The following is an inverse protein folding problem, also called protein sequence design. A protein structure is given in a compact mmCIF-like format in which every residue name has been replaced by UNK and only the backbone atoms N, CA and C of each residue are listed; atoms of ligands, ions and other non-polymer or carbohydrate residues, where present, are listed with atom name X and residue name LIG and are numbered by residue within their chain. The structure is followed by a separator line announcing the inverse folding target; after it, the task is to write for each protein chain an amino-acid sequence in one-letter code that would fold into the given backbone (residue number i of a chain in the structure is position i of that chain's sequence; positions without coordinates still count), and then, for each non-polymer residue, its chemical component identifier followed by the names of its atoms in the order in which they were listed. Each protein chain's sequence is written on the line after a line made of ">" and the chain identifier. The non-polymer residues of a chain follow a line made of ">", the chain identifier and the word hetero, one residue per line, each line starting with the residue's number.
data_IF_547351327585
#
_entry.id   IF_547351327585
#
_cell.length_a   1.000
_cell.length_b   1.000
_cell.length_c   1.000
_cell.angle_alpha   90.00
_cell.angle_beta   90.00
_cell.angle_gamma   90.00
#
_symmetry.space_group_name_H-M   'P 1'
#
loop_
_entity.id
_entity.type
_entity.pdbx_description
1 polymer ?
#
# COMPACT_ATOMS: atom_id res chain seq x y z
N UNK A 1 -52.58 -26.46 1.11
CA UNK A 1 -51.35 -26.80 -0.32
C UNK A 1 -51.12 -25.54 -0.91
N UNK A 2 -52.56 -25.01 -1.87
CA UNK A 2 -52.36 -23.88 -2.79
C UNK A 2 -51.93 -22.67 -2.39
N UNK A 3 -52.68 -22.30 -0.83
CA UNK A 3 -52.48 -21.03 -0.18
C UNK A 3 -51.18 -20.80 0.36
N UNK A 4 -49.52 -22.02 0.29
CA UNK A 4 -48.68 -22.25 1.08
C UNK A 4 -47.85 -20.49 -0.20
N UNK A 5 -47.60 -19.76 0.60
CA UNK A 5 -46.49 -19.10 -0.38
C UNK A 5 -45.18 -19.21 -0.62
N UNK A 6 -44.61 -20.33 0.46
CA UNK A 6 -43.62 -21.28 0.28
C UNK A 6 -43.82 -22.15 -1.13
N UNK A 7 -44.55 -22.94 -1.04
CA UNK A 7 -45.10 -24.32 -1.84
C UNK A 7 -45.21 -23.63 -3.09
N UNK A 8 -46.02 -22.38 -3.34
CA UNK A 8 -46.20 -21.74 -4.53
C UNK A 8 -44.45 -21.04 -5.07
N UNK A 9 -43.84 -20.51 -3.64
CA UNK A 9 -42.69 -19.95 -4.57
C UNK A 9 -41.56 -20.70 -5.42
N UNK A 10 -41.54 -21.87 -4.27
CA UNK A 10 -40.76 -23.25 -5.07
C UNK A 10 -40.89 -24.16 -6.52
N UNK A 11 -42.52 -24.11 -6.37
CA UNK A 11 -42.44 -24.55 -7.83
C UNK A 11 -42.22 -23.72 -8.58
N UNK A 12 -42.28 -22.07 -8.54
CA UNK A 12 -42.28 -20.94 -9.68
C UNK A 12 -40.41 -21.42 -9.97
N UNK A 13 -39.68 -21.53 -8.76
CA UNK A 13 -38.65 -21.09 -9.09
C UNK A 13 -37.39 -22.20 -8.92
N UNK A 14 -37.74 -23.80 -8.77
CA UNK A 14 -36.90 -24.90 -8.88
C UNK A 14 -36.15 -25.14 -10.07
N UNK A 15 -37.02 -24.43 -11.21
CA UNK A 15 -36.54 -25.20 -12.53
C UNK A 15 -35.31 -23.76 -12.74
N UNK A 16 -35.49 -22.69 -12.35
CA UNK A 16 -34.78 -21.79 -12.63
C UNK A 16 -33.47 -22.29 -11.52
N UNK A 17 -33.70 -22.39 -10.25
CA UNK A 17 -32.58 -22.70 -9.40
C UNK A 17 -31.67 -24.18 -10.04
N UNK A 18 -32.60 -25.03 -10.50
CA UNK A 18 -31.62 -26.03 -11.36
C UNK A 18 -30.99 -25.48 -12.55
N UNK A 19 -31.32 -24.34 -13.18
CA UNK A 19 -30.77 -24.18 -14.47
C UNK A 19 -29.22 -23.14 -14.49
N UNK A 20 -29.52 -22.51 -13.28
CA UNK A 20 -28.57 -21.72 -12.50
C UNK A 20 -27.54 -22.16 -12.29
N UNK A 21 -27.56 -23.48 -11.11
CA UNK A 21 -26.79 -24.40 -10.76
C UNK A 21 -25.71 -25.01 -11.74
N UNK A 22 -26.70 -25.68 -12.66
CA UNK A 22 -26.17 -26.46 -14.13
C UNK A 22 -25.35 -25.29 -14.81
N UNK A 23 -25.24 -24.10 -14.92
CA UNK A 23 -24.95 -23.12 -15.30
C UNK A 23 -23.17 -22.82 -14.79
N UNK A 24 -23.49 -22.69 -13.29
CA UNK A 24 -22.11 -22.21 -12.61
C UNK A 24 -21.46 -23.50 -12.16
N UNK A 25 -22.05 -24.99 -12.49
CA UNK A 25 -21.13 -26.15 -12.44
C UNK A 25 -20.38 -26.47 -13.92
N UNK A 26 -21.54 -25.68 -15.13
CA UNK A 26 -20.54 -26.19 -16.11
C UNK A 26 -19.19 -24.78 -16.43
N UNK A 27 -19.87 -23.56 -15.92
CA UNK A 27 -18.54 -22.65 -16.17
C UNK A 27 -17.03 -22.84 -15.46
N UNK A 28 -17.67 -23.85 -14.26
CA UNK A 28 -16.82 -24.32 -13.31
C UNK A 28 -15.52 -25.86 -14.03
N UNK A 29 -16.71 -26.66 -14.29
CA UNK A 29 -16.39 -27.87 -15.16
C UNK A 29 -15.29 -27.14 -16.43
N UNK A 30 -15.64 -26.17 -17.37
CA UNK A 30 -15.03 -26.07 -18.48
C UNK A 30 -13.67 -25.45 -17.92
N UNK A 31 -13.59 -24.70 -16.79
CA UNK A 31 -12.57 -24.42 -16.19
C UNK A 31 -11.55 -25.31 -15.64
N UNK A 32 -11.80 -26.27 -15.46
CA UNK A 32 -11.06 -27.39 -14.59
C UNK A 32 -10.97 -28.57 -15.70
N UNK A 33 -11.55 -28.37 -16.86
CA UNK A 33 -10.96 -29.57 -17.74
C UNK A 33 -9.83 -28.39 -18.89
N UNK A 34 -10.16 -27.34 -18.60
CA UNK A 34 -9.03 -26.12 -19.52
C UNK A 34 -7.26 -26.38 -18.58
N UNK A 35 -7.34 -26.73 -17.21
CA UNK A 35 -6.29 -26.97 -16.34
C UNK A 35 -6.08 -28.34 -16.46
N UNK A 36 -6.82 -29.40 -17.23
CA UNK A 36 -6.37 -31.06 -17.29
C UNK A 36 -6.00 -30.77 -18.57
N UNK A 37 -5.91 -29.62 -19.46
CA UNK A 37 -4.97 -30.29 -20.69
C UNK A 37 -3.42 -30.06 -20.48
N UNK A 38 -3.18 -31.05 -20.31
CA UNK A 38 -1.73 -31.40 -20.33
C UNK A 38 -0.32 -30.91 -19.61
N UNK A 39 0.04 -31.87 -18.41
CA UNK A 39 1.21 -31.95 -17.71
C UNK A 39 2.48 -32.14 -19.20
N UNK A 40 2.25 -32.68 -20.11
CA UNK A 40 3.40 -33.13 -21.03
C UNK A 40 3.00 -32.81 -21.75
N UNK A 41 2.12 -31.80 -22.70
CA UNK A 41 2.21 -31.68 -24.50
C UNK A 41 2.90 -30.53 -24.29
N UNK A 42 4.24 -30.45 -24.84
CA UNK A 42 5.24 -29.61 -24.92
C UNK A 42 5.09 -28.95 -26.19
N UNK A 43 4.19 -29.37 -27.37
CA UNK A 43 4.23 -29.09 -28.46
C UNK A 43 2.98 -28.42 -29.26
N UNK A 44 2.23 -27.84 -28.78
CA UNK A 44 0.94 -27.70 -29.24
C UNK A 44 0.06 -26.43 -28.79
N UNK A 45 1.17 -25.05 -28.20
CA UNK A 45 0.87 -24.12 -28.32
C UNK A 45 1.74 -23.23 -28.67
N UNK A 46 2.64 -23.49 -30.03
CA UNK A 46 3.43 -22.45 -30.76
C UNK A 46 2.26 -22.23 -31.89
N UNK A 47 1.57 -21.36 -31.96
CA UNK A 47 0.95 -20.61 -33.24
C UNK A 47 0.54 -19.22 -32.77
N UNK A 48 -0.62 -18.87 -31.73
CA UNK A 48 -1.57 -17.95 -31.51
C UNK A 48 -1.03 -16.95 -30.22
N UNK A 49 0.08 -17.45 -29.36
CA UNK A 49 0.36 -16.56 -28.45
C UNK A 49 2.07 -16.49 -28.45
N UNK A 50 2.70 -16.59 -29.63
CA UNK A 50 4.04 -15.98 -30.00
C UNK A 50 4.20 -14.45 -29.94
N UNK A 51 2.91 -13.73 -29.91
CA UNK A 51 2.81 -11.92 -30.25
C UNK A 51 2.24 -12.01 -28.28
N UNK A 52 1.77 -12.44 -27.31
CA UNK A 52 1.77 -12.60 -26.01
C UNK A 52 2.83 -11.67 -25.35
N UNK A 53 3.83 -10.83 -25.72
CA UNK A 53 5.15 -10.39 -25.38
C UNK A 53 5.15 -9.77 -24.09
N UNK A 54 3.53 -9.67 -23.56
CA UNK A 54 3.14 -8.50 -22.03
C UNK A 54 3.59 -9.64 -21.08
N UNK A 55 3.26 -11.19 -21.16
CA UNK A 55 3.30 -12.25 -20.14
C UNK A 55 4.50 -12.65 -19.53
N UNK A 56 5.51 -12.51 -20.34
CA UNK A 56 7.03 -12.96 -20.46
C UNK A 56 7.93 -11.77 -20.72
N UNK A 57 7.05 -10.61 -20.24
CA UNK A 57 8.43 -9.70 -20.79
C UNK A 57 9.49 -9.50 -18.78
N UNK A 58 10.26 -9.38 -18.68
CA UNK A 58 11.07 -9.64 -17.53
C UNK A 58 10.65 -7.95 -16.77
N UNK A 59 10.36 -8.18 -15.38
CA UNK A 59 10.30 -6.91 -14.76
C UNK A 59 11.36 -6.65 -14.87
N UNK A 60 11.12 -4.94 -15.14
CA UNK A 60 12.31 -3.48 -15.07
C UNK A 60 12.91 -3.42 -13.68
N UNK A 61 14.31 -4.07 -14.08
CA UNK A 61 15.67 -3.94 -13.28
C UNK A 61 15.04 -2.40 -12.35
N UNK A 62 14.95 -2.49 -11.05
CA UNK A 62 14.79 -0.81 -10.08
C UNK A 62 16.38 -0.63 -10.37
N UNK A 63 16.62 0.57 -10.85
CA UNK A 63 17.93 1.35 -10.69
C UNK A 63 17.81 2.38 -9.23
N UNK A 64 19.18 2.73 -9.23
CA UNK A 64 19.33 3.81 -8.12
C UNK A 64 18.87 5.09 -8.79
N UNK A 65 18.18 5.71 -8.01
CA UNK A 65 18.08 7.42 -8.40
C UNK A 65 18.68 8.85 -7.76
N UNK A 66 19.91 8.83 -8.29
CA UNK A 66 21.09 9.82 -7.03
C UNK A 66 21.05 10.66 -8.24
N UNK A 67 21.03 11.67 -7.81
CA UNK A 67 21.55 13.12 -8.54
C UNK A 67 22.81 12.81 -8.49
N UNK A 68 23.38 14.27 -9.73
CA UNK A 68 24.89 14.37 -9.96
C UNK A 68 25.53 14.96 -8.85
N UNK A 69 24.51 15.28 -7.60
CA UNK A 69 25.06 15.49 -5.93
C UNK A 69 25.60 14.61 -5.53
N UNK A 70 25.43 13.58 -5.52
CA UNK A 70 24.79 11.95 -4.87
C UNK A 70 24.02 12.15 -3.91
N UNK A 71 22.64 12.81 -3.95
CA UNK A 71 21.81 12.98 -3.68
C UNK A 71 20.40 12.06 -3.36
N UNK A 72 20.03 11.43 -2.79
CA UNK A 72 18.49 10.99 -3.20
C UNK A 72 17.34 11.23 -2.45
N UNK A 73 16.41 11.00 -3.05
CA UNK A 73 15.07 12.22 -2.69
C UNK A 73 13.86 11.12 -2.27
N UNK A 74 13.11 11.07 -1.05
CA UNK A 74 11.91 10.42 -1.21
C UNK A 74 11.01 11.21 -0.81
N UNK A 75 9.49 11.13 -0.92
CA UNK A 75 8.72 11.78 -0.47
C UNK A 75 7.52 10.75 0.45
N UNK A 76 6.95 11.63 1.03
CA UNK A 76 5.82 11.31 2.47
C UNK A 76 4.53 12.19 2.40
N UNK A 77 3.69 11.46 3.50
CA UNK A 77 2.63 12.27 3.10
C UNK A 77 1.85 11.64 4.61
N UNK A 78 1.35 12.19 5.50
CA UNK A 78 0.23 12.02 6.45
C UNK A 78 -0.71 12.35 7.15
N UNK A 79 -2.29 12.01 6.49
CA UNK A 79 -3.58 13.46 7.10
C UNK A 79 -2.78 14.55 6.21
N UNK A 80 -2.74 15.58 6.56
CA UNK A 80 -2.35 17.21 5.92
C UNK A 80 -1.10 17.33 6.00
N UNK A 81 -0.39 16.12 6.64
CA UNK A 81 1.30 16.28 6.76
C UNK A 81 2.09 15.87 5.42
N UNK A 82 3.26 16.99 5.52
CA UNK A 82 3.94 16.65 4.01
C UNK A 82 4.78 16.60 4.05
N UNK A 83 6.15 15.70 3.74
CA UNK A 83 7.45 15.47 4.32
C UNK A 83 8.36 15.52 2.75
N UNK A 84 9.43 15.52 2.50
CA UNK A 84 10.65 15.51 1.77
C UNK A 84 11.31 15.19 2.35
N UNK A 85 12.28 14.06 1.94
CA UNK A 85 13.75 13.58 2.79
C UNK A 85 14.29 13.62 1.60
N UNK A 86 15.89 14.12 1.93
CA UNK A 86 17.28 14.28 1.23
C UNK A 86 18.30 13.77 2.03
N UNK A 87 18.50 12.73 1.16
CA UNK A 87 19.89 11.60 1.30
C UNK A 87 21.11 11.94 1.04
N UNK A 88 22.13 11.64 1.53
CA UNK A 88 23.32 12.00 1.12
C UNK A 88 24.62 11.77 1.68
N UNK A 89 24.95 10.49 1.78
CA UNK A 89 26.61 9.90 1.87
C UNK A 89 27.23 11.18 3.23
N UNK A 90 27.45 10.75 4.35
CA UNK A 90 27.96 11.25 5.35
C UNK A 90 27.86 11.07 6.55
N UNK A 91 27.96 11.47 7.31
CA UNK A 91 28.26 11.18 9.38
C UNK A 91 27.36 11.01 10.07
N UNK A 92 26.06 10.52 9.69
CA UNK A 92 25.08 10.31 10.51
C UNK A 92 24.15 11.88 11.26
N UNK A 93 24.41 12.78 10.27
CA UNK A 93 23.81 13.96 11.10
C UNK A 93 22.59 14.00 10.05
N UNK A 94 21.23 14.49 10.94
CA UNK A 94 20.12 14.48 11.08
C UNK A 94 19.40 15.95 11.64
N UNK A 95 18.73 16.48 10.65
CA UNK A 95 18.23 17.73 10.24
C UNK A 95 16.80 17.71 9.76
N UNK A 96 15.98 18.48 11.13
CA UNK A 96 14.00 18.78 10.08
C UNK A 96 14.20 20.35 10.50
N UNK A 97 13.55 20.58 9.07
CA UNK A 97 13.81 21.94 8.55
C UNK A 97 14.55 22.71 9.36
N UNK A 98 15.86 22.56 9.25
CA UNK A 98 17.11 23.56 9.69
C UNK A 98 17.26 23.16 10.83
N UNK A 99 17.17 22.70 11.62
CA UNK A 99 17.12 22.14 13.38
C UNK A 99 17.59 20.24 13.43
N UNK A 100 18.57 20.56 14.22
CA UNK A 100 19.46 19.50 14.52
C UNK A 100 18.06 18.57 15.10
N UNK A 101 17.91 17.30 15.18
CA UNK A 101 17.05 16.17 15.58
C UNK A 101 16.49 16.14 17.15
N UNK A 102 17.89 16.18 17.97
CA UNK A 102 17.71 16.41 19.09
C UNK A 102 17.20 18.38 19.36
N UNK A 103 17.32 19.04 19.13
CA UNK A 103 16.57 20.35 18.71
C UNK A 103 15.22 20.62 18.36
N UNK A 104 15.08 19.66 18.26
CA UNK A 104 13.27 19.68 17.27
C UNK A 104 12.28 19.42 18.10
N UNK A 105 11.11 19.39 18.21
CA UNK A 105 10.17 19.86 19.19
C UNK A 105 9.30 18.53 18.93
N UNK A 106 9.98 17.09 18.35
CA UNK A 106 10.01 15.97 18.65
C UNK A 106 9.91 15.21 20.06
N UNK A 107 9.42 14.57 20.47
CA UNK A 107 9.43 13.56 21.62
C UNK A 107 10.02 12.50 21.44
N UNK A 108 10.59 12.58 22.37
CA UNK A 108 11.72 10.77 22.52
C UNK A 108 11.46 9.56 21.77
N UNK A 109 10.21 9.36 21.83
CA UNK A 109 9.63 8.35 21.00
C UNK A 109 9.54 8.29 19.42
N UNK A 110 8.70 9.77 19.23
CA UNK A 110 8.66 10.42 17.85
C UNK A 110 10.24 10.76 17.15
N UNK A 111 11.14 10.90 17.73
CA UNK A 111 12.50 10.52 17.31
C UNK A 111 13.10 9.06 17.07
N UNK A 112 12.70 8.08 17.98
CA UNK A 112 12.97 6.32 18.10
C UNK A 112 12.48 6.15 16.39
N UNK A 113 11.32 6.98 16.39
CA UNK A 113 10.20 6.47 15.19
C UNK A 113 11.13 6.97 14.07
N UNK A 114 11.67 8.21 14.04
CA UNK A 114 12.23 8.93 12.73
C UNK A 114 13.61 7.92 12.04
N UNK A 115 14.04 7.31 13.45
CA UNK A 115 15.45 6.46 13.21
C UNK A 115 15.24 5.47 12.38
N UNK A 116 14.06 4.55 12.84
CA UNK A 116 13.50 3.40 12.50
C UNK A 116 14.29 2.63 11.00
N UNK A 117 13.80 3.81 10.30
CA UNK A 117 14.52 3.38 8.39
C UNK A 117 15.84 3.41 8.33
N UNK A 118 16.66 4.07 9.61
CA UNK A 118 18.22 4.31 9.22
C UNK A 118 18.56 3.22 10.06
N UNK A 119 18.24 2.55 11.02
CA UNK A 119 18.67 1.62 11.93
C UNK A 119 18.29 0.11 11.52
N UNK A 120 17.19 -0.24 10.60
CA UNK A 120 16.72 -1.48 10.03
C UNK A 120 17.40 -1.82 8.58
N UNK A 121 18.04 -0.27 7.81
CA UNK A 121 18.92 -0.51 6.94
C UNK A 121 20.37 -0.36 7.12
N UNK A 122 20.78 -0.45 8.52
CA UNK A 122 22.01 -0.55 8.64
C UNK A 122 22.70 1.13 8.33
N UNK A 123 21.63 2.11 8.26
CA UNK A 123 22.47 3.45 7.36
C UNK A 123 22.98 4.62 8.55
N UNK A 124 23.04 4.35 9.93
CA UNK A 124 22.39 5.19 10.88
C UNK A 124 23.46 6.60 10.80
N UNK A 125 24.87 5.93 10.74
CA UNK A 125 26.14 6.74 10.59
C UNK A 125 26.55 6.99 9.33
N UNK A 126 25.98 6.53 8.47
CA UNK A 126 26.41 6.44 6.72
C UNK A 126 26.13 7.51 6.16
N UNK A 127 24.62 8.14 6.65
CA UNK A 127 23.63 8.96 5.67
C UNK A 127 23.26 10.09 6.65
N UNK A 128 23.67 11.40 6.02
CA UNK A 128 23.31 13.10 6.33
C UNK A 128 22.15 12.75 6.00
N UNK A 129 21.01 13.27 6.56
CA UNK A 129 19.17 13.23 6.69
C UNK A 129 19.00 14.60 6.81
N UNK A 130 18.55 15.13 5.73
CA UNK A 130 17.93 16.79 5.76
C UNK A 130 16.26 16.12 5.05
N UNK A 131 15.30 16.74 6.15
CA UNK A 131 14.32 16.58 6.41
C UNK A 131 13.20 18.06 6.40
N UNK A 132 12.33 18.00 5.09
CA UNK A 132 11.49 19.45 5.16
C UNK A 132 10.23 18.85 5.28
N UNK A 133 9.69 19.52 6.26
CA UNK A 133 8.42 18.85 6.71
C UNK A 133 7.47 20.20 6.99
N UNK A 134 6.27 19.97 6.66
CA UNK A 134 5.11 20.83 6.97
C UNK A 134 3.64 20.83 6.96
N UNK A 135 3.01 21.32 7.44
CA UNK A 135 1.48 21.13 7.83
C UNK A 135 1.63 20.11 8.77
N UNK A 136 -0.45 19.78 9.05
CA UNK A 136 -0.42 18.75 10.37
C UNK A 136 -0.38 18.97 11.30
N UNK A 137 0.23 17.96 12.23
CA UNK A 137 0.38 18.25 13.85
C UNK A 137 2.29 17.00 13.98
N UNK A 138 2.95 16.85 15.21
CA UNK A 138 4.10 16.22 15.44
C UNK A 138 3.76 15.27 14.74
N UNK A 139 2.81 14.28 15.35
CA UNK A 139 2.61 13.02 15.35
C UNK A 139 2.17 12.80 13.58
N UNK A 140 1.40 13.25 13.03
CA UNK A 140 1.31 13.88 11.63
C UNK A 140 2.39 13.73 10.66
N UNK A 141 3.04 14.55 11.18
CA UNK A 141 4.42 14.84 10.39
C UNK A 141 5.55 13.87 10.69
N UNK A 142 5.73 12.82 11.78
CA UNK A 142 6.56 11.70 12.06
C UNK A 142 6.28 10.94 11.08
N UNK A 143 4.45 10.30 10.84
CA UNK A 143 4.49 9.27 10.23
C UNK A 143 4.66 10.26 8.74
N UNK A 144 4.99 11.33 8.18
CA UNK A 144 4.91 11.39 7.02
C UNK A 144 6.69 11.33 6.79
N UNK A 145 7.60 11.75 7.61
CA UNK A 145 8.76 10.92 7.19
C UNK A 145 9.35 10.25 7.03
N UNK A 146 8.77 9.62 7.53
CA UNK A 146 8.71 7.61 8.12
C UNK A 146 8.93 7.27 6.57
N UNK A 147 7.70 6.86 5.34
CA UNK A 147 8.00 6.65 4.48
C UNK A 147 8.55 8.12 2.74
N UNK A 148 9.20 8.66 3.60
CA UNK A 148 9.91 10.07 3.05
C UNK A 148 11.36 9.16 3.08
N UNK A 149 11.98 9.03 4.22
CA UNK A 149 12.92 8.68 4.64
C UNK A 149 12.94 7.07 3.80
N UNK A 150 12.25 6.21 4.35
CA UNK A 150 12.59 5.08 3.38
C UNK A 150 12.52 5.18 2.09
N UNK A 151 12.10 5.54 1.35
CA UNK A 151 12.11 5.79 -0.01
C UNK A 151 13.47 6.43 -0.56
N UNK A 152 14.22 7.63 0.38
CA UNK A 152 15.22 8.37 0.04
C UNK A 152 16.31 6.98 -0.02
N UNK A 153 15.96 6.37 1.09
CA UNK A 153 17.28 5.21 1.63
C UNK A 153 16.93 3.92 0.20
N UNK A 154 15.74 4.16 -0.05
CA UNK A 154 15.62 3.20 -0.90
C UNK A 154 16.00 3.43 -2.61
N UNK A 155 15.94 5.02 -2.94
CA UNK A 155 16.29 5.29 -4.20
C UNK A 155 17.70 5.32 -3.99
N UNK A 156 18.61 5.13 -2.88
CA UNK A 156 20.05 5.26 -2.61
C UNK A 156 20.80 4.01 -2.96
N UNK A 157 20.06 3.03 -2.19
CA UNK A 157 20.61 1.77 -1.96
C UNK A 157 18.85 0.80 -2.20
N UNK A 158 18.82 0.00 -3.81
CA UNK A 158 18.06 -0.86 -3.85
C UNK A 158 18.00 -1.92 -3.59
N UNK A 159 18.79 -2.30 -2.39
CA UNK A 159 18.84 -4.26 -1.78
C UNK A 159 17.99 -3.67 -0.36
N UNK A 160 17.88 -2.52 -0.38
CA UNK A 160 17.21 -2.24 0.92
C UNK A 160 15.84 -2.38 1.11
N UNK A 161 15.14 -2.31 -0.11
CA UNK A 161 13.33 -2.70 -0.33
C UNK A 161 13.13 -3.43 0.10
N UNK A 162 13.58 -4.57 0.48
CA UNK A 162 13.13 -6.03 0.94
C UNK A 162 12.82 -5.65 2.64
N UNK A 163 13.70 -5.37 3.53
CA UNK A 163 14.10 -5.08 4.89
C UNK A 163 12.35 -3.96 4.51
N UNK A 164 13.02 -2.50 3.95
CA UNK A 164 11.92 -1.70 4.51
C UNK A 164 10.28 -1.65 4.23
N UNK A 165 10.30 -3.30 3.26
CA UNK A 165 8.90 -3.30 3.09
C UNK A 165 8.47 -4.51 3.87
N UNK A 166 9.13 -5.25 4.24
CA UNK A 166 8.68 -6.33 5.74
C UNK A 166 7.91 -5.61 6.83
N UNK A 167 8.87 -4.31 7.13
CA UNK A 167 9.05 -3.51 8.13
C UNK A 167 7.33 -2.23 7.73
N UNK A 168 6.85 -2.41 6.42
CA UNK A 168 5.64 -1.51 5.91
C UNK A 168 6.06 0.13 6.47
N UNK A 169 7.40 -0.09 6.05
CA UNK A 169 7.72 1.74 6.73
C UNK A 169 7.81 2.57 5.12
N UNK A 170 7.56 2.04 3.93
CA UNK A 170 7.32 2.67 2.64
C UNK A 170 5.68 2.96 2.65
N UNK A 171 5.01 2.60 3.04
CA UNK A 171 3.39 2.65 2.75
C UNK A 171 3.04 4.01 3.40
N UNK A 172 2.15 4.03 2.73
CA UNK A 172 1.12 5.51 3.05
C UNK A 172 0.42 5.14 3.59
N UNK A 173 0.12 5.46 4.47
CA UNK A 173 -1.42 5.61 5.65
C UNK A 173 -2.32 6.38 4.78
N UNK A 174 -2.96 6.08 4.26
CA UNK A 174 -4.65 6.72 3.54
C UNK A 174 -5.23 7.25 4.71
N UNK A 175 -5.60 6.99 5.26
CA UNK A 175 -6.46 7.33 6.60
C UNK A 175 -7.11 8.98 6.59
N UNK A 176 -7.98 9.24 6.24
CA UNK A 176 -8.38 10.93 6.45
C UNK A 176 -9.31 10.64 7.16
N UNK A 177 -9.76 11.65 7.83
CA UNK A 177 -10.53 12.14 8.82
C UNK A 177 -11.95 12.60 7.84
N UNK A 178 -12.56 11.39 7.95
CA UNK A 178 -13.95 11.99 7.38
C UNK A 178 -14.93 13.15 7.53
N UNK A 179 -15.50 13.01 6.43
CA UNK A 179 -16.55 14.60 6.68
C UNK A 179 -17.76 14.51 7.48
N UNK A 180 -18.18 15.37 8.06
CA UNK A 180 -19.86 15.27 8.46
C UNK A 180 -20.54 15.50 7.80
N UNK A 181 -21.45 14.07 8.26
CA UNK A 181 -22.89 14.06 7.51
C UNK A 181 -23.92 15.00 7.97
N UNK A 182 -24.63 15.75 6.78
CA UNK A 182 -26.09 16.03 7.61
C UNK A 182 -26.80 15.59 8.02
N UNK A 183 -27.42 15.98 9.05
CA UNK A 183 -28.47 15.41 10.31
C UNK A 183 -27.90 14.41 11.30
N UNK A 184 -26.53 14.47 10.88
CA UNK A 184 -25.65 14.05 12.32
C UNK A 184 -24.52 14.62 12.66
N UNK A 185 -24.29 13.98 14.28
CA UNK A 185 -23.52 15.11 15.00
C UNK A 185 -21.69 15.17 14.82
N UNK A 186 -21.52 13.59 14.03
CA UNK A 186 -20.19 13.61 13.39
C UNK A 186 -20.40 13.19 11.99
N UNK A 187 -18.79 12.52 11.80
CA UNK A 187 -18.96 11.81 10.50
C UNK A 187 -19.81 10.42 10.66
N UNK A 188 -19.93 9.77 12.39
CA UNK A 188 -20.49 8.93 11.90
C UNK A 188 -21.80 8.80 13.26
N UNK A 189 -21.19 9.67 14.04
CA UNK A 189 -21.91 9.50 15.35
C UNK A 189 -23.73 10.52 14.59
N UNK A 190 -24.50 9.54 15.28
CA UNK A 190 -26.08 9.68 15.27
C UNK A 190 -26.11 10.93 16.14
N UNK A 191 -27.51 11.45 16.17
CA UNK A 191 -28.39 12.14 17.33
C UNK A 191 -29.40 10.31 17.76
N UNK A 192 -29.76 10.90 19.36
CA UNK A 192 -29.92 10.04 19.69
C UNK A 192 -31.71 10.06 19.63
N UNK A 193 -31.75 8.97 19.21
CA UNK A 193 -33.06 8.44 18.80
C UNK A 193 -34.25 8.33 20.02
N UNK A 194 -34.97 8.82 20.14
CA UNK A 194 -36.17 8.86 20.73
C UNK A 194 -37.62 8.07 20.66
N UNK A 195 -37.43 6.87 20.73
CA UNK A 195 -38.49 6.05 21.01
C UNK A 195 -39.97 6.41 21.46
N UNK A 196 -41.01 7.15 20.74
CA UNK A 196 -42.85 7.14 21.42
C UNK A 196 -43.26 5.58 20.97
#
# INVERSE_FOLDING_TARGET
>A
MKQDPFFKHYIYNNIRHYAEEEDDFNLNYANKMREKLDIYDHAKFDKLNLFDFRRNMPRKVKEAKIDSKMQAYGYGFRKTAKAIAMVRPGTGRIYVNGKPLLSSLFLQTQRHRILMPLTITHYTCLLDVHLNVWGGGCNGQVEAILPALSKAILAFDINTGKALRTFKLMRYDIRQVERKKIGKQKARKGNVYRRR
#
